data_IF_975596527187
#
_entry.id   IF_975596527187
#
_cell.length_a   1.000
_cell.length_b   1.000
_cell.length_c   1.000
_cell.angle_alpha   90.00
_cell.angle_beta   90.00
_cell.angle_gamma   90.00
#
_symmetry.space_group_name_H-M   'P 1'
#
loop_
_entity.id
_entity.type
_entity.pdbx_description
1 polymer ?
#
# COMPACT_ATOMS: atom_id res chain seq x y z
N UNK A 1 -40.70 -25.99 17.71
CA UNK A 1 -39.61 -25.27 16.98
C UNK A 1 -39.21 -24.74 17.72
N UNK A 2 -37.86 -24.89 17.96
CA UNK A 2 -37.25 -23.96 18.39
C UNK A 2 -36.75 -23.07 17.26
N UNK A 3 -37.38 -21.98 17.82
CA UNK A 3 -37.05 -20.38 17.28
C UNK A 3 -35.05 -20.57 17.84
N UNK A 4 -34.60 -20.54 16.97
CA UNK A 4 -32.74 -20.67 17.31
C UNK A 4 -33.25 -18.84 16.84
N UNK A 5 -32.55 -18.36 18.16
CA UNK A 5 -32.62 -16.80 17.94
C UNK A 5 -31.38 -16.58 16.67
N UNK A 6 -31.71 -16.15 15.89
CA UNK A 6 -30.78 -15.74 14.57
C UNK A 6 -30.40 -14.06 15.00
N UNK A 7 -28.77 -14.00 14.92
CA UNK A 7 -27.90 -12.86 15.63
C UNK A 7 -27.62 -12.23 13.98
N UNK A 8 -27.49 -10.93 13.64
CA UNK A 8 -26.89 -10.88 12.09
C UNK A 8 -24.87 -10.58 12.84
N UNK A 9 -24.31 -10.69 12.39
CA UNK A 9 -22.91 -10.03 12.78
C UNK A 9 -22.72 -8.97 12.93
N UNK A 10 -23.11 -7.89 12.76
CA UNK A 10 -23.03 -6.22 12.89
C UNK A 10 -23.65 -6.22 14.65
N UNK A 11 -24.76 -7.32 14.89
CA UNK A 11 -25.23 -7.47 16.16
C UNK A 11 -24.69 -7.93 17.16
N UNK A 12 -24.14 -9.34 16.37
CA UNK A 12 -22.80 -9.99 17.56
C UNK A 12 -21.59 -9.10 17.71
N UNK A 13 -21.17 -8.22 17.25
CA UNK A 13 -19.89 -7.20 17.33
C UNK A 13 -20.32 -6.50 18.43
N UNK A 14 -21.43 -5.74 18.35
CA UNK A 14 -22.46 -4.74 19.27
C UNK A 14 -22.23 -5.55 20.59
N UNK A 15 -21.84 -6.85 20.63
CA UNK A 15 -21.79 -7.57 21.98
C UNK A 15 -20.77 -7.49 22.76
N UNK A 16 -19.44 -7.80 22.03
CA UNK A 16 -18.65 -7.34 22.52
C UNK A 16 -18.32 -5.99 23.29
N UNK A 17 -18.60 -4.90 22.22
CA UNK A 17 -18.48 -3.19 23.05
C UNK A 17 -19.35 -2.56 21.60
N UNK A 18 -19.52 -1.34 22.13
CA UNK A 18 -20.01 -0.54 21.50
C UNK A 18 -19.24 0.06 20.06
N UNK A 19 -17.82 0.30 20.73
CA UNK A 19 -16.32 0.13 19.88
C UNK A 19 -15.89 -0.49 18.85
N UNK A 20 -16.19 -1.87 19.26
CA UNK A 20 -15.95 -3.18 18.28
C UNK A 20 -17.22 -2.86 16.93
N UNK A 21 -18.23 -2.69 17.67
CA UNK A 21 -19.27 -2.04 16.43
C UNK A 21 -19.37 -1.23 15.65
N UNK A 22 -19.02 -0.43 16.07
CA UNK A 22 -19.00 0.83 15.35
C UNK A 22 -17.55 0.71 13.81
N UNK A 23 -16.48 0.69 14.50
CA UNK A 23 -15.73 -0.11 13.65
C UNK A 23 -15.88 -1.28 12.94
N UNK A 24 -16.41 -2.29 13.04
CA UNK A 24 -16.60 -3.38 12.45
C UNK A 24 -17.79 -3.15 11.61
N UNK A 25 -18.92 -1.99 11.89
CA UNK A 25 -19.77 -1.43 11.01
C UNK A 25 -19.18 -0.79 9.88
N UNK A 26 -18.34 -0.08 9.96
CA UNK A 26 -17.41 0.64 9.22
C UNK A 26 -16.75 -0.31 8.23
N UNK A 27 -16.37 -1.26 8.42
CA UNK A 27 -15.21 -2.24 8.08
C UNK A 27 -16.23 -3.13 6.91
N UNK A 28 -17.79 -3.41 7.05
CA UNK A 28 -18.45 -3.88 6.33
C UNK A 28 -19.02 -2.97 5.56
N UNK A 29 -19.41 -1.91 5.67
CA UNK A 29 -19.84 -0.84 4.67
C UNK A 29 -18.84 -0.58 3.59
N UNK A 30 -17.58 -0.70 3.75
CA UNK A 30 -16.59 -0.08 2.88
C UNK A 30 -16.01 -2.13 1.58
N UNK A 31 -16.58 -3.10 2.49
CA UNK A 31 -15.78 -4.15 2.29
C UNK A 31 -15.93 -4.42 0.76
N UNK A 32 -16.85 -4.19 -0.08
CA UNK A 32 -16.46 -3.98 -1.15
C UNK A 32 -15.87 -3.32 -2.78
N UNK A 33 -16.41 -1.90 -2.07
CA UNK A 33 -15.44 -0.62 -2.78
C UNK A 33 -13.90 -0.21 -2.38
N UNK A 34 -13.54 -0.20 -0.68
CA UNK A 34 -12.50 -0.03 -0.66
C UNK A 34 -11.93 -1.27 0.33
N UNK A 35 -11.80 -2.33 0.01
CA UNK A 35 -11.35 -3.60 0.76
C UNK A 35 -10.26 -3.37 1.80
N UNK A 36 -9.24 -2.44 1.23
CA UNK A 36 -8.08 -2.16 2.33
C UNK A 36 -8.13 -1.36 3.31
N UNK A 37 -9.06 -0.10 3.16
CA UNK A 37 -9.61 -0.19 4.58
C UNK A 37 -10.81 -0.75 5.64
N UNK A 38 -10.86 -1.57 4.65
CA UNK A 38 -12.21 -2.72 6.02
C UNK A 38 -10.53 -3.43 6.74
N UNK A 39 -10.22 -4.23 5.74
CA UNK A 39 -9.12 -4.43 6.25
C UNK A 39 -8.19 -3.60 7.54
N UNK A 40 -7.60 -2.77 7.41
CA UNK A 40 -7.61 -1.74 8.05
C UNK A 40 -8.27 -1.89 9.41
N UNK A 41 -9.42 -1.69 9.44
CA UNK A 41 -10.80 -1.88 10.19
C UNK A 41 -10.23 -2.68 11.57
N UNK A 42 -10.55 -3.97 10.32
CA UNK A 42 -10.38 -5.24 11.37
C UNK A 42 -9.22 -5.12 12.29
N UNK A 43 -8.00 -4.52 11.99
CA UNK A 43 -6.77 -4.28 12.81
C UNK A 43 -7.31 -3.53 14.17
N UNK A 44 -7.82 -2.22 14.03
CA UNK A 44 -8.07 -1.55 14.83
C UNK A 44 -9.26 -2.37 15.98
N UNK A 45 -10.00 -3.32 15.00
CA UNK A 45 -11.13 -4.01 16.27
C UNK A 45 -10.39 -4.94 16.83
N UNK A 46 -9.14 -5.70 16.27
CA UNK A 46 -8.30 -6.23 17.50
C UNK A 46 -7.17 -5.64 18.34
N UNK A 47 -6.93 -4.33 18.41
CA UNK A 47 -6.62 -2.96 18.97
C UNK A 47 -7.66 -2.83 20.15
N UNK A 48 -8.73 -1.96 19.88
CA UNK A 48 -9.37 -2.21 20.99
C UNK A 48 -10.10 -2.89 21.74
N UNK A 49 -10.25 -4.21 20.99
CA UNK A 49 -10.46 -5.77 21.99
C UNK A 49 -9.25 -6.06 22.60
N UNK A 50 -8.15 -5.91 22.46
CA UNK A 50 -7.17 -6.39 23.34
C UNK A 50 -7.18 -5.48 24.50
N UNK A 51 -7.35 -4.01 24.23
CA UNK A 51 -7.32 -2.43 25.33
C UNK A 51 -8.26 -3.17 25.91
N UNK A 52 -9.57 -3.19 25.40
CA UNK A 52 -10.78 -3.66 26.84
C UNK A 52 -10.62 -4.91 27.68
N UNK A 53 -9.84 -5.97 27.01
CA UNK A 53 -9.96 -7.21 27.74
C UNK A 53 -8.50 -6.87 28.93
N UNK A 54 -7.85 -6.11 28.40
CA UNK A 54 -6.59 -5.92 29.58
C UNK A 54 -7.22 -5.03 30.30
N UNK A 55 -8.14 -4.35 30.52
CA UNK A 55 -8.29 -3.40 31.15
C UNK A 55 -9.41 -4.22 32.24
N UNK A 56 -10.11 -4.66 31.60
CA UNK A 56 -11.23 -5.63 32.15
C UNK A 56 -10.68 -6.73 33.38
N UNK A 57 -9.41 -7.49 32.49
CA UNK A 57 -8.76 -8.38 33.67
C UNK A 57 -7.50 -8.09 34.50
N UNK A 58 -7.18 -6.37 34.57
CA UNK A 58 -6.05 -5.88 35.19
C UNK A 58 -4.79 -6.26 34.69
N UNK A 59 -4.57 -6.32 33.40
CA UNK A 59 -3.39 -6.61 32.63
C UNK A 59 -2.60 -5.95 32.21
N UNK A 60 -1.49 -5.91 33.09
CA UNK A 60 -0.56 -4.63 32.21
C UNK A 60 0.33 -4.74 30.86
N UNK A 61 0.28 -4.02 29.85
CA UNK A 61 1.31 -4.34 28.56
C UNK A 61 2.53 -3.39 29.12
N UNK A 62 3.58 -4.47 28.47
CA UNK A 62 4.75 -4.42 28.37
C UNK A 62 5.30 -3.50 26.87
N UNK A 63 4.72 -3.74 26.34
CA UNK A 63 4.87 -3.09 25.04
C UNK A 63 3.44 -2.73 24.38
N UNK A 64 3.31 -1.98 23.57
CA UNK A 64 2.07 -1.55 23.01
C UNK A 64 1.85 -2.30 21.22
N UNK A 65 3.16 -3.21 21.11
CA UNK A 65 2.68 -3.68 19.85
C UNK A 65 1.45 -5.39 20.06
N UNK A 66 0.85 -5.41 18.87
CA UNK A 66 -0.31 -6.06 19.12
C UNK A 66 0.72 -7.79 19.19
N UNK A 67 1.80 -8.13 18.81
CA UNK A 67 2.07 -9.55 18.92
C UNK A 67 2.43 -9.66 20.52
N UNK A 68 2.67 -8.73 21.11
CA UNK A 68 3.07 -8.79 22.43
C UNK A 68 1.73 -8.79 23.42
N UNK A 69 1.23 -7.96 22.85
CA UNK A 69 -0.06 -7.76 23.73
C UNK A 69 -0.82 -9.02 23.27
N UNK A 70 -0.58 -9.62 22.80
CA UNK A 70 -1.93 -10.85 22.47
C UNK A 70 -1.17 -12.21 23.29
N UNK A 71 0.51 -11.87 22.94
CA UNK A 71 0.89 -12.84 23.87
C UNK A 71 1.02 -12.89 25.39
N UNK A 72 0.95 -11.65 26.08
CA UNK A 72 0.80 -11.76 27.13
C UNK A 72 -0.71 -11.71 27.53
N UNK A 73 -1.68 -11.86 27.05
CA UNK A 73 -2.83 -11.87 27.39
C UNK A 73 -3.35 -13.53 27.27
N UNK A 74 -2.23 -14.23 26.43
CA UNK A 74 -2.10 -15.77 26.60
C UNK A 74 -1.56 -16.40 27.37
N UNK A 75 -0.53 -15.76 27.84
CA UNK A 75 0.60 -16.15 28.98
C UNK A 75 -0.08 -15.89 30.50
N UNK A 76 -1.08 -14.75 30.46
CA UNK A 76 -1.39 -14.39 31.49
C UNK A 76 -2.97 -15.43 31.93
N UNK A 77 -3.22 -16.40 31.05
CA UNK A 77 -4.28 -17.11 30.78
C UNK A 77 -5.70 -16.67 30.40
N UNK A 78 -5.78 -15.37 30.25
CA UNK A 78 -7.02 -14.87 29.64
C UNK A 78 -7.53 -15.13 28.92
N UNK A 79 -7.02 -15.33 27.31
CA UNK A 79 -7.29 -16.00 26.02
C UNK A 79 -6.67 -17.55 26.03
N UNK A 80 -7.89 -18.03 25.23
CA UNK A 80 -7.61 -19.41 24.73
C UNK A 80 -6.49 -19.20 23.63
N UNK A 81 -5.50 -20.71 23.75
CA UNK A 81 -4.87 -21.01 22.00
C UNK A 81 -5.65 -20.60 21.32
N UNK A 82 -6.83 -20.97 21.05
CA UNK A 82 -7.23 -20.88 19.74
C UNK A 82 -7.40 -19.14 19.44
N UNK A 83 -8.44 -18.80 20.63
CA UNK A 83 -8.61 -17.25 20.65
C UNK A 83 -7.03 -16.31 20.26
N UNK A 84 -5.81 -16.43 20.42
CA UNK A 84 -4.88 -16.32 20.75
C UNK A 84 -4.67 -16.29 18.82
N UNK A 85 -4.55 -17.94 18.56
CA UNK A 85 -4.25 -17.96 16.84
C UNK A 85 -5.41 -17.09 16.32
N UNK A 86 -6.47 -16.66 16.50
CA UNK A 86 -7.77 -16.30 16.04
C UNK A 86 -7.65 -14.66 15.59
N UNK A 87 -6.64 -14.33 16.93
CA UNK A 87 -6.10 -12.73 17.16
C UNK A 87 -4.91 -12.51 16.08
N UNK A 88 -3.82 -13.50 15.89
CA UNK A 88 -2.65 -13.06 14.85
C UNK A 88 -3.22 -13.15 13.64
N UNK A 89 -4.33 -14.22 13.39
CA UNK A 89 -4.93 -14.09 11.98
C UNK A 89 -5.09 -13.19 11.88
N UNK A 90 -6.37 -12.56 12.07
CA UNK A 90 -7.40 -11.01 12.25
C UNK A 90 -5.94 -10.31 12.21
N UNK A 91 -5.18 -9.56 13.17
CA UNK A 91 -3.87 -9.14 12.78
C UNK A 91 -3.08 -9.08 11.21
N UNK A 92 -2.68 -10.38 11.14
CA UNK A 92 -1.90 -10.25 9.57
C UNK A 92 -2.90 -9.94 8.77
N UNK A 93 -4.15 -10.31 8.37
CA UNK A 93 -4.87 -9.98 7.57
C UNK A 93 -5.44 -8.23 7.76
N UNK A 94 -5.09 -8.09 8.73
CA UNK A 94 -5.77 -6.31 9.09
C UNK A 94 -3.97 -5.41 8.27
N UNK A 95 -2.90 -6.01 8.64
CA UNK A 95 -1.90 -5.60 8.10
C UNK A 95 -1.55 -5.54 6.45
N UNK A 96 -2.53 -6.05 5.80
CA UNK A 96 -2.56 -6.29 4.25
C UNK A 96 -3.77 -5.01 4.14
N UNK A 97 -4.34 -4.51 4.81
CA UNK A 97 -4.87 -3.45 4.47
C UNK A 97 -3.94 -1.80 4.37
N UNK A 98 -3.19 -1.84 5.02
CA UNK A 98 -2.71 -0.87 5.68
C UNK A 98 -2.00 0.03 4.99
N UNK A 99 -1.66 -1.15 3.42
CA UNK A 99 -0.66 0.05 2.55
C UNK A 99 -1.15 0.29 1.36
N UNK A 100 -1.16 1.72 1.13
CA UNK A 100 -1.62 1.88 -0.62
C UNK A 100 -0.11 1.94 -0.73
N UNK A 101 0.21 0.84 -1.88
CA UNK A 101 1.74 0.74 -2.47
C UNK A 101 1.68 2.16 -2.94
N UNK A 102 3.17 3.04 -2.98
CA UNK A 102 3.83 4.12 -3.64
C UNK A 102 5.06 3.63 -3.56
N UNK A 103 5.18 2.45 -3.66
CA UNK A 103 5.95 1.89 -4.80
C UNK A 103 6.46 2.47 -6.31
N UNK A 104 6.80 3.84 -6.24
CA UNK A 104 7.64 4.73 -7.78
C UNK A 104 9.16 4.11 -7.55
N UNK A 105 9.32 2.79 -8.35
CA UNK A 105 10.09 3.15 -9.45
C UNK A 105 9.84 3.43 -10.63
N UNK A 106 10.14 4.09 -11.18
CA UNK A 106 10.03 5.25 -13.03
C UNK A 106 9.67 4.01 -13.82
N UNK A 107 9.40 2.76 -13.53
CA UNK A 107 9.93 1.66 -14.52
C UNK A 107 8.74 0.75 -14.78
N UNK A 108 8.08 1.05 -15.41
CA UNK A 108 6.92 0.37 -15.74
C UNK A 108 6.52 -1.03 -16.54
N UNK A 109 7.12 -1.84 -15.14
CA UNK A 109 7.45 -3.35 -15.38
C UNK A 109 6.33 -4.01 -14.79
N UNK A 110 5.10 -3.86 -14.51
CA UNK A 110 4.07 -4.96 -14.37
C UNK A 110 2.62 -5.00 -14.22
N UNK A 111 1.72 -5.27 -15.73
CA UNK A 111 0.58 -5.55 -16.12
C UNK A 111 -0.42 -6.96 -15.77
N UNK A 112 -0.91 -6.15 -14.66
CA UNK A 112 -2.27 -7.30 -14.36
C UNK A 112 -3.25 -6.06 -14.51
N UNK A 113 -4.30 -6.72 -14.50
CA UNK A 113 -5.88 -5.81 -14.05
C UNK A 113 -6.18 -5.61 -13.09
N UNK A 114 -6.63 -4.81 -12.66
CA UNK A 114 -6.59 -3.84 -11.24
C UNK A 114 -8.01 -4.83 -10.57
N UNK A 115 -8.63 -5.26 -11.40
CA UNK A 115 -10.38 -5.95 -11.51
C UNK A 115 -9.96 -7.05 -10.73
N UNK A 116 -8.44 -8.27 -11.02
CA UNK A 116 -8.28 -9.02 -10.32
C UNK A 116 -7.51 -9.71 -8.91
N UNK A 117 -7.27 -7.69 -8.42
CA UNK A 117 -6.46 -7.94 -7.45
C UNK A 117 -7.65 -7.40 -6.36
N UNK A 118 -8.30 -6.47 -6.97
CA UNK A 118 -9.28 -5.90 -5.71
C UNK A 118 -10.42 -7.48 -5.67
N UNK A 119 -10.73 -8.04 -6.79
CA UNK A 119 -11.47 -9.49 -6.28
C UNK A 119 -10.76 -10.16 -5.44
N UNK A 120 -9.34 -10.58 -4.65
CA UNK A 120 -8.47 -11.16 -4.15
C UNK A 120 -8.52 -10.10 -2.79
N UNK A 121 -8.44 -9.12 -2.94
CA UNK A 121 -8.53 -8.23 -1.80
C UNK A 121 -10.14 -8.08 -0.94
N UNK A 122 -11.30 -8.33 -1.89
CA UNK A 122 -12.84 -8.37 -1.15
C UNK A 122 -12.50 -10.12 -0.58
N UNK A 123 -11.99 -11.04 -1.41
CA UNK A 123 -11.83 -12.24 -1.02
C UNK A 123 -11.04 -12.34 0.81
N UNK A 124 -10.28 -11.73 0.82
CA UNK A 124 -9.42 -11.71 2.21
C UNK A 124 -10.24 -10.93 3.27
N UNK A 125 -11.26 -9.64 2.92
CA UNK A 125 -11.92 -9.44 3.74
C UNK A 125 -13.02 -10.17 3.97
N UNK A 126 -13.71 -10.97 3.16
CA UNK A 126 -15.19 -12.09 3.31
C UNK A 126 -14.03 -13.16 4.35
N UNK A 127 -12.46 -13.78 4.26
CA UNK A 127 -12.14 -14.47 4.66
C UNK A 127 -11.94 -13.84 6.33
N UNK A 128 -11.54 -12.55 6.55
CA UNK A 128 -11.18 -11.73 7.60
C UNK A 128 -12.69 -11.56 8.32
N UNK A 129 -13.71 -11.33 7.85
CA UNK A 129 -14.87 -11.39 8.05
C UNK A 129 -15.44 -12.68 9.19
N UNK A 130 -15.39 -13.46 8.27
CA UNK A 130 -15.42 -15.18 9.08
C UNK A 130 -14.51 -15.08 10.22
N UNK A 131 -13.32 -14.70 10.07
CA UNK A 131 -12.50 -14.92 11.79
C UNK A 131 -13.26 -14.17 12.45
N UNK A 132 -13.53 -13.03 12.43
CA UNK A 132 -14.26 -11.88 13.01
C UNK A 132 -15.20 -12.52 13.99
N UNK A 133 -16.05 -12.83 12.94
CA UNK A 133 -16.98 -13.64 13.65
C UNK A 133 -16.90 -14.82 14.40
N UNK A 134 -15.87 -15.88 14.58
CA UNK A 134 -15.33 -16.65 15.08
C UNK A 134 -14.77 -15.88 16.59
N UNK A 135 -14.55 -15.01 16.14
CA UNK A 135 -13.32 -14.33 17.37
C UNK A 135 -14.23 -13.68 18.08
N UNK A 136 -15.39 -13.08 18.06
CA UNK A 136 -16.72 -12.52 18.55
C UNK A 136 -17.00 -13.35 19.14
N UNK A 137 -18.45 -14.65 18.93
CA UNK A 137 -18.21 -15.49 19.63
C UNK A 137 -17.18 -16.60 20.73
N UNK A 138 -16.24 -16.33 20.34
CA UNK A 138 -15.00 -16.63 21.39
C UNK A 138 -15.31 -15.50 22.87
N UNK A 139 -15.26 -14.39 22.44
CA UNK A 139 -14.84 -13.47 23.36
C UNK A 139 -16.31 -13.34 24.03
N UNK A 140 -17.61 -13.18 23.25
CA UNK A 140 -18.92 -13.07 24.28
C UNK A 140 -18.69 -14.16 24.65
N UNK A 141 -18.31 -15.23 24.82
CA UNK A 141 -18.86 -16.88 25.02
C UNK A 141 -17.39 -16.20 26.55
N UNK A 142 -16.56 -15.87 26.49
CA UNK A 142 -15.19 -16.00 27.48
C UNK A 142 -15.57 -14.80 28.57
N UNK A 143 -16.64 -14.14 28.23
CA UNK A 143 -17.13 -12.44 29.27
C UNK A 143 -18.44 -12.92 29.88
N UNK A 144 -19.19 -13.73 29.05
CA UNK A 144 -20.53 -14.42 29.99
C UNK A 144 -20.84 -15.70 29.27
N UNK A 145 -20.23 -17.04 29.90
CA UNK A 145 -20.72 -18.51 29.59
C UNK A 145 -22.27 -18.50 29.56
N UNK A 146 -22.91 -18.01 29.84
CA UNK A 146 -24.23 -18.13 29.99
C UNK A 146 -25.22 -17.64 28.77
N UNK A 147 -24.55 -16.69 28.05
CA UNK A 147 -24.62 -16.32 26.39
C UNK A 147 -24.95 -17.34 25.79
N UNK A 148 -26.01 -18.09 25.09
CA UNK A 148 -26.16 -18.49 24.04
C UNK A 148 -25.90 -17.86 22.89
N UNK A 149 -25.23 -17.45 22.03
CA UNK A 149 -25.07 -17.16 20.88
C UNK A 149 -25.91 -18.34 19.57
N UNK A 150 -26.48 -17.83 19.09
CA UNK A 150 -27.74 -18.15 18.19
C UNK A 150 -26.96 -18.44 16.83
N UNK A 151 -27.52 -19.12 15.27
CA UNK A 151 -27.07 -19.02 13.74
C UNK A 151 -26.63 -17.72 13.68
N UNK A 152 -25.45 -17.29 13.61
CA UNK A 152 -24.79 -15.85 13.08
C UNK A 152 -25.35 -15.81 11.81
N UNK A 153 -25.91 -14.76 10.95
CA UNK A 153 -26.14 -14.55 9.88
C UNK A 153 -25.49 -13.18 8.98
N UNK A 154 -24.44 -13.57 8.05
CA UNK A 154 -23.89 -12.25 7.73
C UNK A 154 -24.79 -11.60 6.97
N UNK A 155 -24.87 -10.30 7.24
CA UNK A 155 -25.32 -9.23 6.29
C UNK A 155 -24.77 -9.02 5.08
N UNK A 156 -25.59 -8.82 4.14
CA UNK A 156 -25.52 -8.50 2.99
C UNK A 156 -25.69 -7.12 2.52
N UNK A 157 -24.36 -6.59 1.88
CA UNK A 157 -23.63 -5.52 1.31
C UNK A 157 -24.98 -5.45 0.53
N UNK A 158 -25.70 -4.11 1.08
CA UNK A 158 -26.53 -2.91 -0.08
C UNK A 158 -24.91 -1.82 -0.94
N UNK A 159 -24.87 -2.15 -2.15
CA UNK A 159 -23.95 -1.41 -3.12
C UNK A 159 -24.63 -0.35 -2.63
N UNK A 160 -24.33 0.70 -2.05
CA UNK A 160 -25.31 2.03 -2.42
C UNK A 160 -24.16 2.84 -3.98
N UNK A 161 -24.53 2.71 -4.97
CA UNK A 161 -24.25 3.19 -6.04
C UNK A 161 -23.47 4.63 -5.76
N UNK A 162 -22.18 4.16 -6.52
CA UNK A 162 -20.69 5.26 -6.14
C UNK A 162 -21.29 6.80 -6.79
N UNK A 163 -21.75 6.70 -7.52
CA UNK A 163 -22.91 8.01 -8.21
C UNK A 163 -23.73 8.50 -6.71
N UNK A 164 -24.41 8.14 -5.88
CA UNK A 164 -25.37 8.59 -5.23
C UNK A 164 -24.36 9.09 -3.97
N UNK A 165 -23.17 8.06 -3.48
CA UNK A 165 -22.69 8.75 -2.20
C UNK A 165 -22.21 9.68 -2.41
N UNK A 166 -21.57 9.74 -3.86
CA UNK A 166 -20.63 10.87 -4.24
C UNK A 166 -21.44 11.72 -4.41
N UNK A 167 -22.42 11.82 -4.94
CA UNK A 167 -23.38 13.66 -5.09
C UNK A 167 -23.80 13.30 -3.78
N UNK A 168 -24.28 12.53 -2.72
CA UNK A 168 -24.75 13.03 -1.18
C UNK A 168 -23.88 13.66 -0.70
N UNK A 169 -22.71 13.42 -0.78
CA UNK A 169 -21.23 14.10 -0.42
C UNK A 169 -20.73 15.22 -0.51
N UNK A 170 -20.89 15.53 -2.01
CA UNK A 170 -20.49 16.99 -2.44
C UNK A 170 -22.24 18.26 -1.95
N UNK A 171 -22.84 17.29 -1.92
CA UNK A 171 -24.28 18.05 -2.46
C UNK A 171 -24.57 18.70 -0.46
N UNK A 172 -24.15 18.03 0.50
CA UNK A 172 -24.52 18.26 2.18
C UNK A 172 -23.39 18.83 2.81
N UNK A 173 -23.75 19.31 3.41
CA UNK A 173 -22.92 19.55 4.77
C UNK A 173 -22.50 18.89 5.73
N UNK A 174 -22.60 18.05 5.47
CA UNK A 174 -22.65 16.47 6.37
C UNK A 174 -20.96 16.04 6.77
N UNK A 175 -20.31 16.07 7.48
CA UNK A 175 -18.75 15.82 7.47
C UNK A 175 -19.06 14.18 7.14
N UNK A 176 -19.84 13.15 7.71
CA UNK A 176 -19.58 12.08 7.46
C UNK A 176 -19.63 11.65 5.99
N UNK A 177 -20.80 12.13 5.32
CA UNK A 177 -21.33 11.86 4.27
C UNK A 177 -20.02 12.36 3.12
N UNK A 178 -19.69 13.39 3.62
CA UNK A 178 -18.83 14.18 2.43
C UNK A 178 -17.06 13.36 2.77
N UNK A 179 -16.71 13.05 3.83
CA UNK A 179 -15.32 11.93 4.07
C UNK A 179 -15.91 10.64 3.70
N UNK A 180 -16.68 10.00 3.56
CA UNK A 180 -17.27 8.85 2.74
C UNK A 180 -17.06 9.25 1.04
N UNK A 181 -17.58 9.89 0.63
CA UNK A 181 -17.24 10.91 -0.76
C UNK A 181 -16.11 10.76 -1.32
N UNK A 182 -15.25 11.66 -0.38
CA UNK A 182 -13.74 11.75 -0.35
C UNK A 182 -13.13 10.49 -0.59
N UNK A 183 -12.96 9.23 0.56
CA UNK A 183 -12.51 8.05 0.56
C UNK A 183 -13.15 7.45 -0.65
N UNK A 184 -13.94 7.13 -1.05
CA UNK A 184 -14.84 6.71 -2.59
C UNK A 184 -13.79 7.22 -3.46
N UNK A 185 -13.79 8.51 -4.11
CA UNK A 185 -13.31 8.94 -5.12
C UNK A 185 -11.84 9.30 -4.99
N UNK A 186 -10.93 9.27 -3.93
CA UNK A 186 -9.65 9.23 -3.92
C UNK A 186 -9.48 7.98 -4.09
N UNK A 187 -10.02 6.60 -3.49
CA UNK A 187 -9.48 5.32 -4.53
C UNK A 187 -10.17 4.48 -5.35
N UNK A 188 -11.26 5.43 -6.04
CA UNK A 188 -11.51 5.44 -7.79
C UNK A 188 -10.49 6.05 -8.07
N UNK A 189 -9.24 6.96 -7.92
CA UNK A 189 -8.57 7.48 -8.71
C UNK A 189 -6.87 6.50 -8.48
N UNK A 190 -7.18 6.19 -7.16
CA UNK A 190 -5.81 5.68 -7.29
C UNK A 190 -5.92 4.11 -7.98
N UNK A 191 -7.45 3.45 -7.65
CA UNK A 191 -7.43 2.29 -8.36
C UNK A 191 -6.81 2.28 -10.71
N UNK A 192 -7.37 3.57 -10.66
CA UNK A 192 -7.02 3.68 -12.30
C UNK A 192 -5.46 3.84 -12.54
N UNK A 193 -4.99 4.70 -11.58
CA UNK A 193 -3.24 5.27 -11.29
C UNK A 193 -2.81 3.93 -11.76
N UNK A 194 -3.16 2.69 -10.81
CA UNK A 194 -3.26 1.21 -9.96
C UNK A 194 -2.85 0.29 -11.31
N UNK A 195 -3.96 0.76 -12.79
CA UNK A 195 -3.82 -0.40 -13.63
C UNK A 195 -2.67 -0.29 -14.46
N UNK A 196 -1.33 0.43 -14.30
CA UNK A 196 -0.22 -0.22 -14.76
C UNK A 196 0.28 -0.61 -16.14
N UNK A 197 -0.53 -0.02 -16.98
CA UNK A 197 -0.31 0.37 -18.15
C UNK A 197 1.33 0.83 -18.53
N UNK A 198 1.91 0.36 -19.39
CA UNK A 198 2.74 0.94 -19.33
C UNK A 198 3.38 2.29 -20.25
N UNK A 199 2.20 2.41 -20.42
CA UNK A 199 1.85 3.83 -20.93
C UNK A 199 0.69 4.39 -20.22
N UNK A 200 0.59 5.48 -19.25
CA UNK A 200 -0.53 6.16 -18.60
C UNK A 200 -0.89 7.01 -20.47
N UNK A 201 -2.35 6.94 -20.39
CA UNK A 201 -2.71 7.92 -21.71
C UNK A 201 -2.88 9.73 -21.08
N UNK A 202 -2.69 10.26 -22.39
CA UNK A 202 -2.74 12.09 -21.39
C UNK A 202 -4.51 12.21 -20.94
N UNK A 203 -5.33 11.22 -21.51
CA UNK A 203 -6.72 11.45 -21.20
C UNK A 203 -6.84 10.32 -19.92
N UNK A 204 -6.41 9.53 -19.82
CA UNK A 204 -6.46 8.95 -18.42
C UNK A 204 -5.45 9.54 -17.21
N UNK A 205 -4.37 10.41 -17.55
CA UNK A 205 -4.10 10.67 -16.14
C UNK A 205 -4.73 12.31 -16.10
N UNK A 206 -5.01 12.86 -17.02
CA UNK A 206 -5.97 13.95 -16.54
C UNK A 206 -7.63 13.69 -16.14
N UNK A 207 -7.81 12.00 -16.07
CA UNK A 207 -8.83 11.77 -15.82
C UNK A 207 -8.67 11.81 -13.92
N UNK A 208 -7.58 10.68 -13.60
CA UNK A 208 -6.53 10.52 -12.53
C UNK A 208 -6.60 11.82 -11.53
N UNK A 209 -5.78 12.86 -12.11
CA UNK A 209 -5.67 13.71 -11.91
C UNK A 209 -7.12 14.58 -11.25
N UNK A 210 -8.08 14.57 -12.34
CA UNK A 210 -8.95 15.18 -11.78
C UNK A 210 -9.85 14.61 -10.56
N UNK A 211 -10.01 13.82 -10.70
CA UNK A 211 -10.75 12.65 -9.54
C UNK A 211 -9.80 13.27 -8.11
N UNK A 212 -8.57 12.75 -8.00
CA UNK A 212 -7.96 13.38 -6.63
C UNK A 212 -7.98 14.55 -6.75
N UNK A 213 -8.46 15.49 -7.50
CA UNK A 213 -8.11 16.89 -7.02
C UNK A 213 -9.65 16.96 -6.54
N UNK A 214 -10.77 16.46 -7.08
CA UNK A 214 -11.81 16.50 -6.11
C UNK A 214 -11.70 16.13 -4.69
N UNK A 215 -11.53 14.81 -4.82
CA UNK A 215 -10.92 13.86 -3.23
C UNK A 215 -10.12 15.11 -2.61
N UNK A 216 -9.34 15.73 -2.75
CA UNK A 216 -8.55 16.99 -1.99
C UNK A 216 -9.53 17.48 -1.87
N UNK A 217 -10.24 18.49 -2.72
CA UNK A 217 -11.04 19.03 -2.01
C UNK A 217 -12.40 18.51 -1.00
N UNK A 218 -12.90 17.65 -1.29
CA UNK A 218 -13.64 17.07 -0.14
C UNK A 218 -12.85 16.82 0.97
N UNK A 219 -11.69 16.11 1.26
CA UNK A 219 -10.77 16.37 2.38
C UNK A 219 -10.49 17.79 3.19
N UNK A 220 -10.38 18.73 1.96
CA UNK A 220 -10.05 20.18 2.40
C UNK A 220 -11.28 20.89 3.57
N UNK A 221 -12.71 20.45 2.59
CA UNK A 221 -13.67 20.99 3.26
C UNK A 221 -14.15 19.81 4.58
N UNK A 222 -13.63 19.14 4.35
CA UNK A 222 -14.17 17.78 5.79
C UNK A 222 -13.06 18.73 6.90
N UNK A 223 -11.37 18.40 6.63
CA UNK A 223 -11.26 19.58 7.57
C UNK A 223 -11.92 20.56 8.50
N UNK A 224 -12.28 21.91 7.43
CA UNK A 224 -13.22 22.49 7.78
C UNK A 224 -14.14 22.39 8.37
N UNK A 225 -15.16 22.02 8.02
CA UNK A 225 -16.36 21.18 8.61
C UNK A 225 -16.10 20.63 10.33
N UNK A 226 -15.48 19.62 10.26
CA UNK A 226 -14.89 19.23 11.50
C UNK A 226 -14.21 20.20 12.63
N UNK A 227 -13.62 21.43 11.70
CA UNK A 227 -12.95 22.44 13.05
C UNK A 227 -14.06 23.19 13.56
N UNK A 228 -15.16 23.21 13.03
CA UNK A 228 -16.24 23.98 13.76
C UNK A 228 -15.99 25.32 13.72
N UNK A 229 -15.22 25.58 13.09
CA UNK A 229 -15.33 27.46 12.38
C UNK A 229 -16.63 28.14 13.02
N UNK A 230 -16.90 28.74 13.43
CA UNK A 230 -18.22 29.42 13.80
C UNK A 230 -17.94 30.78 13.01
N UNK A 231 -19.23 31.14 12.49
CA UNK A 231 -19.90 32.28 11.85
C UNK A 231 -19.43 33.84 12.65
N UNK A 232 -19.52 33.33 14.34
CA UNK A 232 -19.11 34.64 14.89
C UNK A 232 -17.16 34.84 15.22
N UNK A 233 -17.03 33.96 14.76
CA UNK A 233 -15.23 33.88 14.94
C UNK A 233 -14.73 34.19 13.52
N UNK A 234 -15.49 33.88 12.25
CA UNK A 234 -14.93 34.70 11.22
C UNK A 234 -15.03 36.37 11.63
N UNK A 235 -16.38 36.36 11.81
CA UNK A 235 -17.11 37.94 11.87
C UNK A 235 -16.06 38.91 12.91
N UNK A 236 -15.56 38.50 13.86
CA UNK A 236 -14.88 39.15 14.84
C UNK A 236 -13.24 39.36 14.03
N UNK A 237 -12.81 39.27 13.12
CA UNK A 237 -11.88 39.37 12.18
C UNK A 237 -10.72 38.65 13.07
N UNK A 238 -10.56 37.49 13.50
CA UNK A 238 -9.93 36.57 14.39
C UNK A 238 -8.85 35.54 12.75
N UNK A 239 -9.16 35.79 11.62
CA UNK A 239 -8.83 34.62 10.93
C UNK A 239 -8.63 35.10 9.09
N UNK A 240 -7.28 35.88 8.88
CA UNK A 240 -6.58 36.04 7.63
C UNK A 240 -6.74 33.99 7.41
N UNK A 241 -6.21 33.64 6.17
CA UNK A 241 -6.26 32.39 5.39
C UNK A 241 -5.00 31.70 6.48
N UNK A 242 -3.60 32.34 6.98
CA UNK A 242 -3.20 31.86 7.48
C UNK A 242 -3.32 31.44 9.44
N UNK A 243 -4.25 32.48 9.40
CA UNK A 243 -5.10 31.84 11.09
C UNK A 243 -5.51 30.86 11.00
N UNK A 244 -6.47 30.89 9.78
CA UNK A 244 -7.47 29.51 9.33
C UNK A 244 -7.16 28.30 9.50
N UNK A 245 -5.49 28.30 8.70
CA UNK A 245 -5.16 27.05 8.48
C UNK A 245 -4.86 26.42 10.03
N UNK A 246 -4.09 27.05 10.46
CA UNK A 246 -3.61 27.53 11.95
C UNK A 246 -4.84 26.83 12.78
N UNK A 247 -6.02 27.05 12.32
CA UNK A 247 -6.89 27.30 13.79
C UNK A 247 -7.50 25.10 13.19
N UNK A 248 -7.55 25.14 11.76
CA UNK A 248 -7.97 24.09 11.11
C UNK A 248 -7.18 22.78 12.06
N UNK A 249 -5.46 22.70 11.68
CA UNK A 249 -4.66 22.20 11.94
C UNK A 249 -4.87 21.53 13.52
N UNK A 250 -5.14 22.36 14.27
CA UNK A 250 -5.19 22.37 15.90
C UNK A 250 -6.85 21.56 15.69
N UNK A 251 -7.76 21.54 15.20
CA UNK A 251 -9.26 21.44 15.87
C UNK A 251 -9.68 20.28 14.50
N UNK A 252 -9.46 20.47 13.10
CA UNK A 252 -10.10 19.30 12.59
C UNK A 252 -9.87 17.70 13.17
N UNK A 253 -10.63 16.67 12.66
CA UNK A 253 -10.81 16.04 12.73
C UNK A 253 -9.08 15.63 12.22
N UNK A 254 -8.69 14.04 13.01
CA UNK A 254 -7.42 13.89 12.60
C UNK A 254 -7.32 12.99 11.02
N UNK A 255 -8.22 12.15 10.96
CA UNK A 255 -8.40 11.09 9.52
C UNK A 255 -8.22 12.42 8.13
N UNK A 256 -8.65 13.45 8.43
CA UNK A 256 -9.35 14.41 7.18
C UNK A 256 -8.05 15.10 7.30
N UNK A 257 -7.10 15.51 7.94
CA UNK A 257 -6.21 16.31 8.28
C UNK A 257 -5.24 14.90 7.47
N UNK A 258 -4.57 14.20 7.73
CA UNK A 258 -4.12 12.73 7.28
C UNK A 258 -4.02 12.88 5.79
N UNK A 259 -5.62 12.28 5.23
CA UNK A 259 -5.94 11.89 4.26
C UNK A 259 -5.81 13.72 3.33
N UNK A 260 -6.44 14.63 3.31
CA UNK A 260 -5.63 15.69 2.87
C UNK A 260 -4.25 15.49 2.43
N UNK A 261 -3.37 15.35 3.61
CA UNK A 261 -2.18 15.84 3.40
C UNK A 261 -1.34 14.17 2.26
N UNK A 262 -2.53 13.40 2.20
CA UNK A 262 -1.79 12.37 1.07
C UNK A 262 -2.05 12.64 0.12
N UNK A 263 -3.13 12.95 -0.05
CA UNK A 263 -3.75 13.72 -1.47
C UNK A 263 -3.52 14.58 -2.12
N UNK A 264 -2.57 15.79 -1.65
CA UNK A 264 -2.29 16.64 -1.66
C UNK A 264 -0.97 16.13 -2.91
N UNK A 265 -1.26 15.89 -4.37
CA UNK A 265 0.05 15.44 -4.64
C UNK A 265 0.13 17.03 -5.88
N UNK A 266 -0.51 17.66 -5.87
CA UNK A 266 -0.52 19.07 -7.08
C UNK A 266 0.39 20.12 -6.51
N UNK A 267 1.65 19.76 -7.23
CA UNK A 267 3.19 20.67 -6.60
C UNK A 267 2.99 22.25 -7.05
N UNK A 268 2.45 22.69 -6.32
CA UNK A 268 2.61 24.01 -5.58
C UNK A 268 2.88 24.58 -4.50
N UNK A 269 3.94 24.99 -4.19
CA UNK A 269 5.04 25.34 -2.51
C UNK A 269 3.50 25.81 -2.19
N UNK A 270 2.91 26.70 -2.32
CA UNK A 270 1.31 26.42 -0.91
C UNK A 270 0.96 25.11 -0.75
N UNK A 271 0.63 24.33 -1.78
CA UNK A 271 0.02 23.11 -1.56
C UNK A 271 1.11 21.91 -0.49
N UNK A 272 2.21 21.89 -0.69
CA UNK A 272 3.65 21.14 -0.15
C UNK A 272 3.53 21.81 1.40
N UNK A 273 3.03 22.75 1.47
CA UNK A 273 3.33 23.61 2.91
C UNK A 273 1.70 23.46 4.13
N UNK A 274 1.31 23.46 3.29
CA UNK A 274 -0.43 23.33 3.64
C UNK A 274 -0.38 21.57 4.07
N UNK A 275 0.26 20.71 3.10
CA UNK A 275 -0.01 19.29 3.11
C UNK A 275 0.86 18.99 4.38
N UNK A 276 1.95 19.57 4.59
CA UNK A 276 3.04 19.14 5.34
C UNK A 276 2.99 19.47 6.95
N UNK A 277 2.13 20.68 7.03
CA UNK A 277 1.52 21.55 8.06
C UNK A 277 0.64 20.53 8.61
N UNK A 278 -0.73 20.29 8.13
CA UNK A 278 -1.58 19.51 7.93
C UNK A 278 -1.24 18.00 8.95
N UNK A 279 -0.27 17.35 8.31
CA UNK A 279 0.62 15.93 8.40
C UNK A 279 0.85 16.21 9.63
N UNK A 280 1.88 17.00 10.19
CA UNK A 280 2.85 17.49 11.21
C UNK A 280 1.62 17.44 12.38
N UNK A 281 0.19 17.85 12.01
CA UNK A 281 -0.72 18.60 12.96
C UNK A 281 -1.12 17.23 13.59
N UNK A 282 -1.71 16.19 12.86
CA UNK A 282 -2.22 15.27 12.88
C UNK A 282 -1.20 14.09 13.39
N UNK A 283 0.13 14.16 13.47
CA UNK A 283 1.17 13.20 14.30
C UNK A 283 1.32 14.02 15.51
N UNK A 284 1.41 14.95 15.71
CA UNK A 284 1.86 15.65 16.79
C UNK A 284 0.73 15.77 17.90
N UNK A 285 -0.78 15.66 17.61
CA UNK A 285 -1.71 15.28 18.17
C UNK A 285 -2.10 13.86 18.30
N UNK A 286 -1.04 12.60 17.58
CA UNK A 286 -1.31 11.11 18.45
C UNK A 286 -1.81 10.28 17.32
N UNK A 287 -1.90 11.02 15.75
CA UNK A 287 -2.49 10.48 14.82
C UNK A 287 -1.50 8.86 14.41
N UNK A 288 -1.54 8.50 14.87
CA UNK A 288 -0.26 7.08 14.48
C UNK A 288 -0.15 7.13 13.36
N UNK A 289 -1.04 6.72 11.97
CA UNK A 289 -0.47 6.97 10.55
C UNK A 289 0.43 8.11 10.07
N UNK A 290 -0.39 9.48 10.43
CA UNK A 290 0.30 10.39 10.42
C UNK A 290 2.03 10.42 11.15
N UNK A 291 2.24 9.84 12.44
CA UNK A 291 3.32 9.85 12.97
C UNK A 291 4.51 9.43 11.78
N UNK A 292 4.30 8.19 11.34
CA UNK A 292 4.65 7.34 10.74
C UNK A 292 4.91 8.31 9.05
N UNK A 293 3.77 8.62 8.23
CA UNK A 293 4.12 9.28 7.27
C UNK A 293 4.82 10.56 7.61
N UNK A 294 4.71 11.61 8.46
CA UNK A 294 5.86 12.51 8.99
C UNK A 294 7.06 12.03 9.78
N UNK A 295 7.32 10.97 9.47
CA UNK A 295 9.06 10.59 10.19
C UNK A 295 9.25 10.40 8.61
N UNK A 296 8.81 9.69 7.81
CA UNK A 296 9.19 10.02 6.66
C UNK A 296 9.48 10.98 5.42
N UNK A 297 8.80 11.89 6.08
CA UNK A 297 8.82 13.28 5.47
C UNK A 297 10.41 13.95 6.40
N UNK A 298 10.55 13.93 7.38
CA UNK A 298 11.35 14.34 7.84
C UNK A 298 12.80 13.62 7.53
N UNK A 299 12.75 12.61 7.49
CA UNK A 299 13.82 11.40 6.65
C UNK A 299 14.33 11.79 5.25
N UNK A 300 13.11 11.43 4.41
CA UNK A 300 13.44 11.39 3.09
C UNK A 300 13.49 12.86 2.41
N UNK A 301 12.71 13.87 2.94
CA UNK A 301 12.91 15.25 1.91
C UNK A 301 13.46 16.16 3.20
N UNK A 302 13.59 16.42 4.29
CA UNK A 302 13.76 17.36 4.99
C UNK A 302 15.73 17.00 5.62
N UNK A 303 15.83 15.57 5.64
CA UNK A 303 17.09 15.27 6.49
C UNK A 303 17.42 15.22 7.48
N UNK A 304 16.36 15.34 8.15
CA UNK A 304 15.97 15.85 10.32
C UNK A 304 15.86 14.44 10.92
N UNK A 305 17.30 13.84 11.01
CA UNK A 305 17.52 12.61 11.03
C UNK A 305 16.80 11.63 13.02
N UNK A 306 17.05 13.17 13.39
CA UNK A 306 16.81 13.34 14.87
C UNK A 306 15.51 13.26 15.16
N UNK A 307 14.67 14.38 14.90
CA UNK A 307 13.14 14.11 14.82
C UNK A 307 12.62 12.96 14.30
N UNK A 308 12.70 13.17 13.11
CA UNK A 308 12.48 11.40 12.10
C UNK A 308 12.35 10.54 13.16
N UNK A 309 13.70 9.89 13.72
CA UNK A 309 14.28 8.93 14.71
C UNK A 309 12.50 9.37 15.86
N UNK A 310 12.49 10.45 16.29
CA UNK A 310 11.45 9.98 17.67
C UNK A 310 10.33 9.89 16.85
N UNK A 311 9.90 10.18 15.80
CA UNK A 311 8.25 10.02 15.52
C UNK A 311 8.36 8.49 15.22
N UNK A 312 9.34 7.69 14.23
CA UNK A 312 9.47 6.40 13.76
C UNK A 312 9.39 5.51 15.46
N UNK A 313 9.96 5.87 16.08
CA UNK A 313 9.92 5.07 17.76
C UNK A 313 8.63 5.30 18.07
N UNK A 314 7.99 6.50 18.18
CA UNK A 314 6.43 6.67 18.99
C UNK A 314 5.62 5.48 17.22
N UNK A 315 6.02 5.55 16.09
CA UNK A 315 4.83 4.82 15.27
C UNK A 315 5.16 3.61 15.79
N UNK A 316 6.55 2.66 15.89
CA UNK A 316 6.23 1.41 16.74
C UNK A 316 5.66 1.05 17.39
N UNK A 317 4.95 1.57 18.49
CA UNK A 317 4.06 1.31 19.10
C UNK A 317 2.50 1.90 18.60
N UNK A 318 2.60 1.86 17.46
CA UNK A 318 1.04 2.09 16.39
C UNK A 318 0.90 0.62 15.42
N UNK A 319 -0.04 1.34 14.90
CA UNK A 319 -0.96 -0.21 14.61
C UNK A 319 -0.22 0.09 12.45
N UNK A 320 1.18 0.00 12.63
CA UNK A 320 1.69 -0.44 10.90
C UNK A 320 3.05 -1.00 11.56
N UNK A 321 2.99 -2.43 10.83
CA UNK A 321 4.81 -2.79 10.36
C UNK A 321 5.70 -2.02 9.25
N UNK A 322 4.74 -1.03 8.17
CA UNK A 322 5.05 -0.32 7.66
C UNK A 322 6.51 0.42 8.53
N UNK A 323 6.42 1.16 9.65
CA UNK A 323 7.77 1.68 10.17
C UNK A 323 9.08 0.91 10.31
N UNK A 324 9.07 -0.26 11.06
CA UNK A 324 10.11 -1.46 10.38
C UNK A 324 10.55 -1.37 9.44
N UNK A 325 10.11 -1.11 7.98
CA UNK A 325 10.67 -1.05 7.08
C UNK A 325 11.52 0.19 6.88
N UNK A 326 11.07 1.41 7.09
CA UNK A 326 11.51 2.83 7.22
C UNK A 326 12.78 2.73 8.57
N UNK A 327 12.40 1.96 9.32
CA UNK A 327 13.55 2.28 10.17
C UNK A 327 14.53 1.08 9.93
N UNK A 328 14.52 -0.13 8.92
CA UNK A 328 15.70 -0.87 8.22
C UNK A 328 16.09 0.15 7.08
N UNK A 329 15.42 1.23 6.45
CA UNK A 329 16.13 2.29 5.31
C UNK A 329 16.49 3.10 6.33
N UNK A 330 16.44 3.65 7.67
CA UNK A 330 16.89 4.73 8.34
C UNK A 330 17.96 4.31 8.68
N UNK A 331 18.91 2.80 9.37
CA UNK A 331 19.29 2.71 9.84
C UNK A 331 20.55 1.89 9.00
N UNK A 332 20.17 1.86 7.22
CA UNK A 332 20.85 1.13 6.31
C UNK A 332 21.50 2.50 5.40
N UNK A 333 21.03 3.62 5.76
CA UNK A 333 21.81 4.47 5.03
C UNK A 333 22.81 5.45 5.43
N UNK A 334 23.86 4.69 4.89
CA UNK A 334 25.79 5.04 5.31
C UNK A 334 25.56 6.69 5.49
N UNK A 335 24.72 7.22 4.70
CA UNK A 335 24.43 9.37 4.98
C UNK A 335 23.98 9.37 6.00
N UNK A 336 22.82 8.74 7.08
CA UNK A 336 22.39 8.68 7.69
C UNK A 336 23.08 8.52 9.23
N UNK A 337 23.80 9.76 9.70
CA UNK A 337 24.64 9.37 10.92
C UNK A 337 24.13 8.32 11.90
N UNK A 338 23.19 7.75 12.46
CA UNK A 338 22.35 6.52 12.96
C UNK A 338 22.90 5.25 12.21
N UNK A 339 23.28 5.42 11.20
CA UNK A 339 23.99 4.34 10.65
C UNK A 339 24.69 3.07 11.45
N UNK A 340 23.74 2.00 11.28
CA UNK A 340 23.80 0.56 11.63
C UNK A 340 23.09 -0.41 11.19
N UNK A 341 24.42 -1.22 10.50
CA UNK A 341 23.73 -2.38 9.36
C UNK A 341 23.57 -3.39 10.38
N UNK A 342 23.94 -3.56 11.49
CA UNK A 342 23.39 -4.74 11.83
C UNK A 342 21.82 -4.67 12.97
N UNK A 343 21.26 -3.19 13.48
CA UNK A 343 19.94 -2.80 13.76
C UNK A 343 19.20 -2.95 13.11
N UNK A 344 20.04 -2.26 11.22
CA UNK A 344 18.88 -2.18 10.70
C UNK A 344 18.30 -3.37 10.14
N UNK A 345 18.83 -4.63 9.99
CA UNK A 345 18.81 -6.07 9.96
C UNK A 345 17.97 -6.75 10.68
N UNK A 346 18.22 -6.36 12.08
CA UNK A 346 16.94 -6.46 13.27
C UNK A 346 15.66 -6.17 12.67
N UNK A 347 15.61 -4.76 12.19
CA UNK A 347 14.19 -3.95 11.88
C UNK A 347 13.36 -4.91 10.57
N UNK A 348 14.88 -5.38 9.74
CA UNK A 348 13.81 -5.84 8.50
C UNK A 348 13.43 -6.97 8.73
N UNK A 349 13.88 -7.88 9.52
CA UNK A 349 13.62 -9.42 10.32
C UNK A 349 12.06 -9.05 10.88
N UNK A 350 12.29 -8.03 11.92
CA UNK A 350 10.57 -7.78 12.24
C UNK A 350 10.05 -7.61 11.53
N UNK A 351 9.72 -6.70 10.46
CA UNK A 351 9.30 -6.53 9.30
C UNK A 351 8.49 -7.58 8.63
N UNK A 352 9.17 -8.34 8.39
CA UNK A 352 8.93 -9.85 7.99
C UNK A 352 8.16 -10.34 9.01
N UNK A 353 8.44 -10.52 10.09
CA UNK A 353 7.68 -11.41 11.40
C UNK A 353 6.36 -10.60 11.81
N UNK A 354 6.65 -9.29 11.51
CA UNK A 354 5.35 -8.70 11.48
C UNK A 354 4.06 -8.40 10.08
N UNK A 355 4.89 -8.96 9.58
CA UNK A 355 4.04 -9.17 8.02
C UNK A 355 4.05 -7.99 7.40
N UNK A 356 4.77 -6.53 7.23
CA UNK A 356 4.94 -5.87 6.57
C UNK A 356 5.11 -5.94 4.79
N UNK A 357 4.26 -5.50 4.52
CA UNK A 357 3.94 -5.19 3.25
C UNK A 357 5.61 -4.77 2.58
N UNK A 358 6.21 -5.69 1.93
CA UNK A 358 7.10 -5.72 0.55
C UNK A 358 8.71 -6.09 1.80
N UNK A 359 8.65 -6.33 2.83
CA UNK A 359 9.51 -6.89 3.49
C UNK A 359 9.91 -8.03 3.10
N UNK A 360 9.44 -9.25 2.87
CA UNK A 360 9.91 -10.31 2.40
C UNK A 360 11.04 -10.03 0.98
N UNK A 361 10.15 -9.34 -0.26
CA UNK A 361 10.88 -8.84 -1.36
C UNK A 361 12.36 -8.09 -1.13
N UNK A 362 11.94 -7.63 0.15
CA UNK A 362 13.37 -6.62 0.59
C UNK A 362 14.24 -7.35 1.30
N UNK A 363 14.14 -8.72 2.25
CA UNK A 363 14.77 -9.23 2.54
C UNK A 363 15.45 -10.41 1.50
N UNK A 364 14.35 -10.55 0.51
CA UNK A 364 15.37 -11.50 -0.78
C UNK A 364 16.40 -10.53 -1.28
N UNK A 365 16.46 -9.48 -2.07
CA UNK A 365 16.88 -8.23 -2.40
C UNK A 365 18.56 -8.27 -1.87
N UNK A 366 18.13 -8.38 -0.32
CA UNK A 366 19.53 -8.83 1.10
C UNK A 366 20.10 -9.60 0.47
N UNK A 367 19.65 -10.96 0.31
CA UNK A 367 20.82 -12.13 0.00
C UNK A 367 20.88 -12.63 -1.29
N UNK A 368 19.77 -11.30 -2.49
CA UNK A 368 20.30 -11.22 -3.81
C UNK A 368 21.94 -10.54 -3.65
N UNK A 369 21.81 -9.55 -2.82
CA UNK A 369 23.02 -8.66 -2.96
C UNK A 369 24.50 -9.02 -3.06
N UNK A 370 24.15 -9.63 -1.67
CA UNK A 370 25.00 -10.55 -0.48
C UNK A 370 26.24 -9.64 -0.05
N UNK A 371 25.88 -8.15 0.31
CA UNK A 371 26.42 -7.26 1.05
C UNK A 371 26.26 -7.52 2.26
N UNK A 372 25.47 -7.47 3.20
CA UNK A 372 25.73 -8.33 4.54
C UNK A 372 25.30 -9.47 4.92
N UNK A 373 24.53 -10.12 3.75
CA UNK A 373 24.07 -11.72 4.23
C UNK A 373 24.39 -12.28 3.42
N UNK A 374 25.34 -13.20 3.65
CA UNK A 374 25.53 -14.27 2.54
C UNK A 374 24.52 -14.64 1.67
N UNK A 375 25.50 -15.02 0.39
CA UNK A 375 24.65 -14.72 -0.64
C UNK A 375 23.60 -16.25 -0.30
N UNK A 376 22.49 -15.84 -0.94
CA UNK A 376 21.53 -17.06 -1.26
C UNK A 376 20.32 -16.93 -1.93
N UNK A 377 20.67 -17.06 -3.40
CA UNK A 377 19.23 -17.03 -4.47
C UNK A 377 18.15 -18.05 -3.88
N UNK A 378 18.66 -19.16 -3.76
CA UNK A 378 17.30 -20.15 -3.42
C UNK A 378 16.37 -19.85 -2.14
N UNK A 379 17.01 -19.03 -1.17
CA UNK A 379 16.27 -18.57 -0.46
C UNK A 379 15.49 -17.31 -0.87
N UNK A 380 16.27 -16.30 -1.36
CA UNK A 380 15.74 -15.12 -1.95
C UNK A 380 14.37 -15.45 -2.86
N UNK A 381 14.64 -16.56 -3.79
CA UNK A 381 13.16 -16.99 -4.94
C UNK A 381 12.00 -17.21 -4.16
N UNK A 382 12.64 -18.20 -2.75
CA UNK A 382 11.50 -18.68 -1.77
C UNK A 382 10.47 -17.26 -1.17
N UNK A 383 11.56 -16.47 -0.98
CA UNK A 383 10.73 -15.12 -0.22
C UNK A 383 10.19 -14.48 -1.33
N UNK A 384 10.53 -14.32 -2.84
CA UNK A 384 10.24 -13.50 -4.06
C UNK A 384 8.33 -14.07 -4.31
N UNK A 385 8.71 -15.52 -4.28
CA UNK A 385 7.08 -16.42 -4.64
C UNK A 385 6.57 -15.83 -3.51
N UNK A 386 7.00 -16.10 -2.01
CA UNK A 386 5.86 -15.90 -0.94
C UNK A 386 5.32 -14.73 -1.32
N UNK A 387 6.14 -13.75 -1.20
CA UNK A 387 5.55 -12.03 -1.46
C UNK A 387 4.75 -11.88 -3.09
N UNK A 388 5.36 -12.26 -3.86
CA UNK A 388 4.05 -12.58 -4.90
C UNK A 388 2.73 -13.29 -5.09
N UNK A 389 2.72 -14.29 -4.08
CA UNK A 389 2.00 -14.80 -3.58
C UNK A 389 0.74 -14.54 -2.73
N UNK A 390 0.97 -13.51 -1.98
CA UNK A 390 0.68 -12.24 -0.69
C UNK A 390 0.21 -11.42 -1.75
N UNK A 391 0.44 -11.31 -3.03
CA UNK A 391 0.43 -9.74 -4.13
C UNK A 391 0.83 -8.46 -3.36
N UNK A 392 2.08 -8.69 -3.05
CA UNK A 392 3.62 -7.81 -3.01
C UNK A 392 3.48 -7.30 -4.80
N UNK A 393 3.38 -6.57 -5.41
CA UNK A 393 3.69 -5.47 -6.23
C UNK A 393 5.03 -5.78 -6.80
N UNK A 394 5.78 -5.40 -5.73
CA UNK A 394 7.10 -5.58 -6.16
C UNK A 394 7.91 -7.09 -5.78
N UNK A 395 7.29 -8.11 -4.78
CA UNK A 395 7.64 -9.69 -5.20
C UNK A 395 7.00 -10.34 -6.43
N UNK A 396 5.67 -9.89 -6.96
CA UNK A 396 5.03 -10.28 -8.26
C UNK A 396 6.21 -9.63 -9.19
N UNK A 397 6.53 -8.40 -9.86
CA UNK A 397 7.59 -8.14 -10.56
C UNK A 397 9.10 -8.65 -10.38
N UNK A 398 9.62 -8.89 -9.46
CA UNK A 398 10.70 -9.47 -9.22
C UNK A 398 10.42 -11.04 -10.06
N UNK A 399 9.37 -11.70 -9.30
CA UNK A 399 8.87 -12.88 -9.57
C UNK A 399 9.29 -12.83 -11.14
N UNK A 400 7.97 -12.34 -11.64
CA UNK A 400 8.41 -12.32 -12.87
C UNK A 400 9.78 -11.98 -13.98
N UNK A 401 10.64 -11.08 -12.86
CA UNK A 401 11.90 -11.05 -13.97
C UNK A 401 12.37 -12.30 -13.57
N UNK A 402 12.56 -12.86 -12.50
CA UNK A 402 13.42 -14.39 -12.55
C UNK A 402 12.45 -15.47 -13.51
N UNK A 403 11.29 -15.24 -13.48
CA UNK A 403 11.38 -16.19 -14.50
C UNK A 403 11.70 -15.89 -15.83
N UNK A 404 11.36 -14.56 -16.49
CA UNK A 404 12.08 -14.09 -17.35
C UNK A 404 13.25 -14.56 -17.92
N UNK A 405 14.26 -14.14 -16.63
CA UNK A 405 15.89 -14.63 -16.73
C UNK A 405 16.26 -15.67 -16.96
N UNK A 406 15.32 -16.66 -16.39
CA UNK A 406 15.12 -18.11 -16.32
C UNK A 406 14.69 -18.79 -17.78
N UNK A 407 13.87 -18.78 -18.14
CA UNK A 407 14.00 -18.60 -19.81
C UNK A 407 14.76 -18.08 -20.87
N UNK A 408 15.66 -16.61 -20.84
CA UNK A 408 16.09 -16.63 -21.34
C UNK A 408 17.23 -17.69 -21.16
N UNK A 409 17.61 -17.55 -20.39
CA UNK A 409 18.74 -18.58 -19.82
C UNK A 409 18.83 -19.69 -20.57
N UNK A 410 17.33 -20.44 -20.59
CA UNK A 410 17.17 -21.66 -21.20
C UNK A 410 17.22 -21.30 -22.50
N UNK A 411 17.03 -20.45 -22.66
CA UNK A 411 17.06 -19.68 -24.69
C UNK A 411 18.31 -20.11 -25.27
N UNK A 412 19.18 -19.18 -24.48
CA UNK A 412 20.85 -18.89 -24.90
C UNK A 412 21.26 -20.07 -24.93
N UNK A 413 20.76 -21.29 -23.38
CA UNK A 413 21.75 -22.48 -23.78
C UNK A 413 21.30 -23.68 -24.89
N UNK A 414 20.21 -23.35 -25.32
CA UNK A 414 19.56 -23.55 -26.71
C UNK A 414 20.06 -23.37 -27.75
N UNK A 415 20.82 -22.10 -27.86
CA UNK A 415 21.10 -21.42 -29.58
C UNK A 415 22.22 -22.29 -29.67
N UNK A 416 22.93 -23.05 -30.65
CA UNK A 416 24.06 -23.88 -30.99
C UNK A 416 24.57 -22.45 -31.35
N UNK A 417 26.34 -22.58 -30.91
CA UNK A 417 27.45 -21.43 -30.97
C UNK A 417 27.34 -21.18 -32.69
N UNK A 418 26.97 -20.16 -32.48
CA UNK A 418 27.05 -19.44 -34.22
C UNK A 418 28.85 -19.13 -34.22
N UNK A 419 28.89 -20.65 -35.10
CA UNK A 419 30.26 -20.84 -35.77
C UNK A 419 30.37 -19.42 -36.56
N UNK A 420 30.94 -18.44 -35.97
CA UNK A 420 31.27 -17.08 -37.12
C UNK A 420 31.93 -17.87 -38.01
N UNK A 421 31.28 -17.48 -39.01
CA UNK A 421 31.52 -18.26 -40.38
C UNK A 421 33.39 -16.88 -40.24
N UNK A 422 33.94 -17.66 -41.03
CA UNK A 422 35.46 -17.18 -41.38
C UNK A 422 35.50 -15.83 -42.62
N UNK A 423 36.07 -15.16 -41.67
CA UNK A 423 35.39 -13.89 -42.73
C UNK A 423 35.97 -14.15 -44.17
N UNK A 424 35.02 -14.61 -44.98
CA UNK A 424 35.72 -14.59 -46.47
C UNK A 424 36.27 -12.83 -47.09
N UNK A 425 37.24 -12.86 -47.24
CA UNK A 425 37.89 -11.80 -47.84
C UNK A 425 37.38 -11.67 -49.31
N UNK A 426 35.87 -11.06 -49.20
CA UNK A 426 35.36 -10.69 -50.53
C UNK A 426 36.15 -10.03 -51.65
N UNK A 427 37.04 -10.26 -52.70
CA UNK A 427 37.40 -9.91 -53.30
C UNK A 427 37.37 -8.22 -53.71
N UNK A 428 37.74 -7.09 -53.77
CA UNK A 428 37.21 -5.81 -53.48
C UNK A 428 37.87 -5.84 -55.37
N UNK A 429 36.56 -5.57 -56.08
CA UNK A 429 36.16 -4.67 -57.49
C UNK A 429 37.73 -4.02 -57.58
N UNK A 430 38.13 -4.15 -58.53
CA UNK A 430 39.28 -2.82 -59.08
C UNK A 430 38.59 -1.84 -59.34
N UNK A 431 39.07 -0.60 -59.46
CA UNK A 431 37.96 0.91 -60.28
C UNK A 431 37.94 0.75 -61.41
N UNK A 432 38.63 -0.16 -61.97
CA UNK A 432 38.86 -0.43 -63.77
C UNK A 432 38.04 -1.50 -64.46
N UNK A 433 37.80 -2.48 -63.17
CA UNK A 433 36.97 -3.84 -63.28
C UNK A 433 35.95 -3.62 -64.34
N UNK A 434 34.79 -4.36 -65.09
CA UNK A 434 33.88 -4.59 -65.47
C UNK A 434 32.97 -4.44 -64.01
N UNK A 435 31.89 -3.71 -63.87
CA UNK A 435 30.80 -3.41 -62.85
C UNK A 435 30.00 -4.81 -62.57
N UNK A 436 30.05 -4.73 -61.41
CA UNK A 436 28.80 -6.32 -61.49
C UNK A 436 27.45 -6.08 -61.38
N UNK A 437 26.90 -4.61 -61.57
CA UNK A 437 25.68 -4.87 -61.92
C UNK A 437 25.20 -4.62 -63.65
N UNK A 438 26.20 -5.56 -64.47
CA UNK A 438 25.79 -5.98 -66.05
C UNK A 438 25.70 -4.65 -66.90
N UNK A 439 26.63 -3.30 -66.30
CA UNK A 439 25.67 -2.26 -67.30
C UNK A 439 27.41 -2.63 -68.61
N UNK A 440 28.76 -3.16 -68.42
CA UNK A 440 29.29 -3.07 -69.39
C UNK A 440 30.51 -2.00 -68.98
N UNK A 441 30.14 -1.01 -68.00
CA UNK A 441 31.43 -0.23 -67.65
C UNK A 441 32.01 -0.53 -66.68
N UNK A 442 33.22 0.25 -66.24
CA UNK A 442 33.74 -0.16 -65.35
C UNK A 442 33.37 0.27 -64.32
N UNK A 443 33.93 -0.21 -62.96
CA UNK A 443 33.60 -0.21 -61.47
C UNK A 443 33.03 1.23 -61.14
N UNK A 444 34.44 2.05 -61.33
CA UNK A 444 34.79 3.33 -61.01
C UNK A 444 33.93 4.59 -61.42
N UNK A 445 33.15 4.32 -62.73
CA UNK A 445 32.37 5.25 -63.04
C UNK A 445 30.48 4.67 -63.21
N UNK A 446 30.81 3.75 -62.68
CA UNK A 446 29.42 2.98 -62.25
C UNK A 446 28.85 3.18 -60.99
N UNK A 447 28.95 1.77 -59.71
CA UNK A 447 28.64 1.75 -58.67
C UNK A 447 29.58 2.16 -57.75
N UNK A 448 31.06 2.43 -58.28
CA UNK A 448 32.11 3.13 -57.42
C UNK A 448 30.93 4.16 -56.34
N UNK A 449 31.16 4.18 -55.23
CA UNK A 449 30.81 5.36 -54.10
C UNK A 449 29.48 5.99 -54.06
N UNK A 450 28.10 4.33 -55.07
CA UNK A 450 26.81 5.26 -55.04
C UNK A 450 25.96 3.66 -54.29
N UNK A 451 25.05 4.20 -53.57
CA UNK A 451 24.13 3.43 -52.47
C UNK A 451 24.11 1.94 -53.32
N UNK A 452 23.90 1.01 -52.91
CA UNK A 452 23.39 -0.02 -53.68
C UNK A 452 22.33 -0.61 -54.41
N UNK A 453 21.99 -0.33 -55.41
CA UNK A 453 20.33 -0.37 -56.16
C UNK A 453 20.28 -1.89 -55.80
N UNK A 454 19.46 -2.63 -54.87
CA UNK A 454 18.24 -3.53 -54.27
C UNK A 454 18.49 -4.18 -56.07
N UNK A 455 18.48 -5.15 -56.08
CA UNK A 455 18.30 -5.86 -57.76
C UNK A 455 16.67 -6.21 -56.84
N UNK A 456 16.03 -6.42 -58.12
CA UNK A 456 14.55 -7.10 -57.69
C UNK A 456 14.38 -7.84 -56.97
N UNK A 457 15.49 -9.07 -56.68
CA UNK A 457 15.58 -9.94 -56.44
C UNK A 457 15.66 -10.48 -54.54
N UNK A 458 16.29 -9.00 -54.13
CA UNK A 458 16.40 -9.17 -52.88
C UNK A 458 14.95 -8.17 -52.26
N UNK A 459 13.57 -8.41 -53.14
CA UNK A 459 12.77 -8.07 -52.06
C UNK A 459 11.93 -9.59 -51.80
N UNK A 460 12.29 -10.82 -52.00
CA UNK A 460 11.48 -11.68 -50.96
C UNK A 460 12.69 -12.48 -50.49
N UNK A 461 12.94 -12.18 -48.98
CA UNK A 461 13.19 -13.07 -48.24
C UNK A 461 12.83 -11.92 -46.89
#
# INVERSE_FOLDING_TARGET
MNNKTVITDLELSYLVSSEVGELYGKAIEFAKNMPDYSLIQYRHIVDSTLTQLADKHDVLFDRTDLITRIETLFESQIISKTTKDSFHKVRILGNKGAHIERDLPNDGNAVRDSSEQKEKMVQLVEQGRKQLISLFEDLVILEDSSIRIGDVEMIELSIQEFQQVVAQGILSSDFEAKMKAALLVDNAANEQSLRGSLVVSANDKAHSESMRSVAMSLYDACCTLSADISMEKELLGQFDDNSQELYIQRHADLEALFNYALTAELVTDANIEKKVGRLKAAAERGFEPAQLFYAEELYFNQHKYDEALKYFEMSIDGVEPGVYLSLFQFYNDKANPYFDQKVAYDYLNRAVDEGAQSAKSTLAMEYISGEYLPKNEKLAHELIEEAAQEGCRRGMMMHGMFELHKFAKQYIDLEPEKKLNPHVKQEKLGPNEPCHCGSGKKYKKCCKGKPPQLLPHDLFY
#
